data_IF_447621104713
#
_entry.id   IF_447621104713
#
_cell.length_a   1.000
_cell.length_b   1.000
_cell.length_c   1.000
_cell.angle_alpha   90.00
_cell.angle_beta   90.00
_cell.angle_gamma   90.00
#
_symmetry.space_group_name_H-M   'P 1'
#
loop_
_entity.id
_entity.type
_entity.pdbx_description
1 polymer ?
#
# COMPACT_ATOMS: atom_id res chain seq x y z
N UNK A 1 3.40 18.29 3.04
CA UNK A 1 3.45 16.89 3.18
C UNK A 1 4.58 15.98 3.66
N UNK A 2 5.11 15.62 4.83
CA UNK A 2 6.13 14.66 5.13
C UNK A 2 5.80 13.40 4.79
N UNK A 3 6.30 12.78 3.87
CA UNK A 3 6.58 11.42 4.00
C UNK A 3 7.26 10.82 4.38
N UNK A 4 7.44 9.39 4.74
CA UNK A 4 8.00 9.08 5.40
C UNK A 4 7.73 7.17 5.32
N UNK A 5 8.27 6.08 5.54
CA UNK A 5 8.25 4.59 5.16
C UNK A 5 7.18 4.28 5.92
N UNK A 6 7.04 5.03 7.38
CA UNK A 6 5.95 4.47 8.11
C UNK A 6 4.75 4.84 7.86
N UNK A 7 4.40 6.15 6.90
CA UNK A 7 3.55 6.60 6.52
C UNK A 7 3.31 5.70 5.26
N UNK A 8 4.08 5.89 4.24
CA UNK A 8 3.57 4.57 3.46
C UNK A 8 3.18 3.13 3.65
N UNK A 9 3.64 2.97 4.43
CA UNK A 9 3.31 1.45 5.13
C UNK A 9 2.06 1.65 5.69
N UNK A 10 1.72 2.81 6.35
CA UNK A 10 0.06 2.60 6.98
C UNK A 10 -0.60 3.06 5.93
N UNK A 11 -0.84 3.25 5.16
CA UNK A 11 -1.74 3.80 3.55
C UNK A 11 -1.96 1.94 3.02
N UNK A 12 -1.01 1.39 2.88
CA UNK A 12 -0.33 -0.01 2.55
C UNK A 12 -1.37 -1.03 3.22
N UNK A 13 -1.25 -0.63 4.82
CA UNK A 13 -2.15 -1.19 5.50
C UNK A 13 -3.00 -0.87 5.99
N UNK A 14 -3.81 0.24 5.66
CA UNK A 14 -5.55 0.66 5.72
C UNK A 14 -5.83 0.36 4.93
N UNK A 15 -5.19 -0.04 3.10
CA UNK A 15 -5.83 -0.88 2.28
C UNK A 15 -6.29 -2.12 2.55
N UNK A 16 -5.55 -2.62 2.73
CA UNK A 16 -5.15 -4.33 2.99
C UNK A 16 -6.41 -3.98 4.17
N UNK A 17 -6.68 -3.81 5.08
CA UNK A 17 -7.48 -3.93 5.96
C UNK A 17 -8.74 -3.21 5.75
N UNK A 18 -9.27 -3.21 4.63
CA UNK A 18 -10.46 -2.50 3.75
C UNK A 18 -10.97 -1.66 4.48
N UNK A 19 -9.66 -0.50 4.92
CA UNK A 19 -10.12 1.08 6.00
C UNK A 19 -10.62 2.21 4.92
N UNK A 20 -9.78 2.03 3.50
CA UNK A 20 -10.05 2.72 2.82
C UNK A 20 -10.09 1.76 1.33
N UNK A 21 -10.66 2.39 0.26
CA UNK A 21 -10.51 1.25 -1.00
C UNK A 21 -9.04 1.88 -2.24
N UNK A 22 -9.58 1.48 -2.91
CA UNK A 22 -8.12 1.24 -4.02
C UNK A 22 -8.11 2.64 -4.42
N UNK A 23 -9.17 3.19 -4.88
CA UNK A 23 -9.34 4.85 -5.26
C UNK A 23 -8.51 5.62 -4.43
N UNK A 24 -8.96 5.45 -2.94
CA UNK A 24 -8.57 6.42 -1.55
C UNK A 24 -6.88 6.13 -1.71
N UNK A 25 -6.59 4.72 -1.62
CA UNK A 25 -4.65 4.74 -2.14
C UNK A 25 -4.11 5.32 -3.34
N UNK A 26 -4.96 5.49 -4.42
CA UNK A 26 -4.59 5.48 -5.36
C UNK A 26 -4.54 7.56 -5.02
N UNK A 27 -5.65 8.08 -5.43
CA UNK A 27 -5.89 9.38 -4.95
C UNK A 27 -4.51 9.84 -3.93
N UNK A 28 -4.20 9.17 -2.92
CA UNK A 28 -3.16 9.81 -1.65
C UNK A 28 -2.05 9.70 -2.46
N UNK A 29 -1.92 8.93 -3.25
CA UNK A 29 -0.34 8.51 -3.98
C UNK A 29 0.23 9.42 -4.78
N UNK A 30 -1.34 10.03 -5.68
CA UNK A 30 -0.65 11.03 -6.77
C UNK A 30 -0.93 12.24 -5.81
N UNK A 31 -1.44 12.42 -4.25
CA UNK A 31 -1.05 14.04 -4.28
C UNK A 31 0.33 13.53 -3.52
N UNK A 32 0.84 12.63 -2.66
CA UNK A 32 2.13 12.40 -2.34
C UNK A 32 3.13 12.56 -3.56
N UNK A 33 3.51 12.17 -4.69
CA UNK A 33 4.14 12.34 -5.92
C UNK A 33 4.58 14.11 -6.02
N UNK A 34 3.01 14.51 -6.35
CA UNK A 34 3.47 15.91 -6.37
C UNK A 34 3.19 17.09 -5.57
N UNK A 35 2.65 16.83 -4.15
CA UNK A 35 3.18 17.68 -3.08
C UNK A 35 4.10 17.21 -1.52
N UNK A 36 4.44 15.68 -2.03
CA UNK A 36 5.37 15.47 -0.45
C UNK A 36 6.44 15.67 -0.79
N UNK A 37 6.62 15.76 0.50
CA UNK A 37 8.27 15.88 0.92
C UNK A 37 8.92 14.92 1.62
N UNK A 38 9.68 14.39 0.70
CA UNK A 38 10.46 12.68 0.85
C UNK A 38 11.58 13.20 2.53
N UNK A 39 11.40 11.93 2.97
CA UNK A 39 12.70 11.83 3.91
C UNK A 39 14.01 11.47 2.74
N UNK A 40 14.63 12.32 3.19
CA UNK A 40 16.00 12.28 2.15
C UNK A 40 16.71 10.69 2.15
N UNK A 41 16.64 9.86 3.45
CA UNK A 41 17.22 9.05 3.37
C UNK A 41 16.60 7.96 2.19
N UNK A 42 15.00 8.00 2.14
CA UNK A 42 14.49 6.99 1.68
C UNK A 42 13.85 7.50 0.38
N UNK A 43 14.10 8.68 -0.08
CA UNK A 43 13.28 9.34 -1.53
C UNK A 43 13.20 8.51 -2.60
N UNK A 44 14.68 7.95 -2.96
CA UNK A 44 14.20 6.83 -3.95
C UNK A 44 13.43 5.78 -4.13
N UNK A 45 13.52 5.51 -2.81
CA UNK A 45 12.38 4.48 -2.41
C UNK A 45 11.19 4.22 -2.47
N UNK A 46 10.72 5.51 -1.95
CA UNK A 46 9.12 6.01 -1.45
C UNK A 46 9.09 6.46 -3.11
N UNK A 47 9.96 7.28 -3.87
CA UNK A 47 9.43 7.76 -4.89
C UNK A 47 8.80 6.45 -5.66
N UNK A 48 9.59 4.92 -5.89
CA UNK A 48 9.47 3.73 -6.69
C UNK A 48 8.00 3.14 -6.18
N UNK A 49 7.86 3.22 -5.16
CA UNK A 49 6.71 2.44 -4.27
C UNK A 49 5.57 3.08 -4.91
N UNK A 50 5.18 4.64 -4.34
CA UNK A 50 4.03 5.65 -4.43
C UNK A 50 4.05 5.71 -5.81
N UNK A 51 5.02 5.56 -7.02
CA UNK A 51 4.98 5.76 -8.39
C UNK A 51 4.03 4.60 -8.78
N UNK A 52 4.40 3.44 -8.00
CA UNK A 52 3.87 2.16 -8.39
C UNK A 52 1.95 2.62 -7.83
N UNK A 53 1.77 2.60 -6.70
CA UNK A 53 0.50 2.85 -6.38
C UNK A 53 -0.14 3.81 -7.14
N UNK A 54 0.19 4.67 -7.42
CA UNK A 54 -0.50 5.94 -8.02
C UNK A 54 -1.11 5.56 -9.21
N UNK A 55 -0.39 4.35 -10.20
CA UNK A 55 -1.11 3.58 -11.52
C UNK A 55 -1.73 2.44 -10.94
N UNK A 56 -2.05 2.40 -9.87
CA UNK A 56 -2.54 0.82 -9.49
C UNK A 56 -3.91 0.21 -10.13
N UNK A 57 -4.83 1.53 -10.18
CA UNK A 57 -5.92 1.42 -10.53
C UNK A 57 -5.89 1.48 -12.62
N UNK A 58 -4.90 1.03 -13.02
CA UNK A 58 -4.83 1.39 -14.50
C UNK A 58 -4.44 -0.34 -14.61
N UNK A 59 -5.54 -0.84 -15.38
CA UNK A 59 -5.56 -2.42 -15.68
C UNK A 59 -4.40 -3.21 -16.15
N UNK A 60 -3.13 -2.19 -16.70
CA UNK A 60 -2.07 -3.26 -17.23
C UNK A 60 -0.64 -2.72 -16.25
N UNK A 61 -1.24 -1.97 -15.25
CA UNK A 61 -0.20 -1.89 -13.92
C UNK A 61 -0.69 -2.06 -12.93
N UNK A 62 -1.64 -3.15 -12.64
CA UNK A 62 -2.38 -3.45 -11.52
C UNK A 62 -1.55 -4.21 -10.43
N UNK A 63 -1.25 -4.31 -9.61
CA UNK A 63 -0.69 -4.49 -8.31
C UNK A 63 -0.71 -5.90 -7.58
N UNK A 64 0.20 -6.99 -7.66
CA UNK A 64 -0.33 -8.03 -7.33
C UNK A 64 -0.35 -8.15 -5.54
N UNK A 65 -0.37 -9.71 -5.22
CA UNK A 65 -0.16 -9.68 -3.92
C UNK A 65 1.19 -9.42 -3.93
N UNK A 66 1.92 -10.14 -4.25
CA UNK A 66 3.62 -10.35 -4.31
C UNK A 66 4.28 -9.07 -4.33
N UNK A 67 3.52 -7.89 -5.45
CA UNK A 67 4.24 -6.48 -5.37
C UNK A 67 3.66 -5.60 -3.66
N UNK A 68 2.45 -5.96 -3.14
CA UNK A 68 2.21 -5.70 -2.03
C UNK A 68 3.06 -6.11 -0.12
N UNK A 69 3.78 -7.79 -0.68
CA UNK A 69 4.32 -7.99 0.00
C UNK A 69 6.06 -7.49 -0.28
N UNK A 70 6.23 -7.22 -1.66
CA UNK A 70 7.16 -6.40 -1.56
C UNK A 70 7.48 -4.97 -1.37
N UNK A 71 6.63 -4.21 -1.40
CA UNK A 71 6.60 -2.90 -0.85
C UNK A 71 6.37 -2.77 0.45
N UNK A 72 5.73 -3.47 0.89
CA UNK A 72 6.12 -3.61 2.77
C UNK A 72 7.30 -4.21 3.06
N UNK A 73 8.11 -5.10 2.46
CA UNK A 73 9.32 -5.48 2.67
C UNK A 73 10.06 -4.48 2.62
N UNK A 74 10.28 -3.92 1.84
CA UNK A 74 11.28 -2.73 1.31
C UNK A 74 11.13 -1.49 2.54
N UNK A 75 9.73 -1.43 2.97
CA UNK A 75 9.57 -0.18 3.89
C UNK A 75 9.76 -1.11 5.54
N UNK A 76 10.34 -2.24 5.41
CA UNK A 76 11.06 -2.35 6.72
C UNK A 76 9.75 -3.16 7.29
N UNK A 77 8.65 -3.87 6.94
CA UNK A 77 7.56 -4.53 7.51
C UNK A 77 7.07 -6.37 6.96
N UNK A 78 6.92 -7.08 7.56
CA UNK A 78 6.91 -8.07 7.06
C UNK A 78 4.73 -7.92 7.14
N UNK A 79 4.70 -9.15 6.30
CA UNK A 79 3.11 -9.54 6.11
C UNK A 79 3.15 -11.33 6.82
N UNK A 80 2.04 -10.99 7.83
CA UNK A 80 1.96 -12.48 7.94
C UNK A 80 0.24 -12.35 8.03
N UNK A 81 -0.05 -14.12 7.58
CA UNK A 81 -1.74 -14.12 7.31
C UNK A 81 -1.34 -15.52 7.98
N UNK A 82 -3.03 -15.39 8.73
CA UNK A 82 -3.51 -16.68 9.25
C UNK A 82 -5.21 -16.65 8.55
N UNK A 83 -4.67 -18.04 8.17
CA UNK A 83 -6.37 -18.97 7.00
C UNK A 83 -6.49 -19.53 8.06
N UNK A 84 -7.87 -19.22 8.68
CA UNK A 84 -8.74 -20.53 9.39
C UNK A 84 -10.25 -20.68 8.82
N UNK A 85 -10.46 -21.71 8.93
CA UNK A 85 -12.10 -22.22 8.49
C UNK A 85 -12.82 -21.40 9.01
N UNK A 86 -13.83 -20.79 8.48
CA UNK A 86 -14.85 -19.98 8.51
C UNK A 86 -15.79 -20.79 9.43
N UNK A 87 -16.73 -19.87 10.41
CA UNK A 87 -17.58 -20.12 11.50
C UNK A 87 -18.98 -20.76 10.35
N UNK A 88 -19.22 -21.87 11.08
CA UNK A 88 -20.19 -22.76 10.30
C UNK A 88 -21.69 -21.62 10.71
N UNK A 89 -21.86 -20.89 11.23
CA UNK A 89 -22.84 -20.25 11.65
C UNK A 89 -23.45 -19.54 9.82
N UNK A 90 -22.44 -19.63 8.83
CA UNK A 90 -22.59 -19.24 7.25
C UNK A 90 -23.64 -19.89 7.16
N UNK A 91 -23.90 -21.19 7.34
CA UNK A 91 -24.66 -22.48 6.96
C UNK A 91 -26.22 -22.60 7.99
N UNK A 92 -27.46 -22.31 5.95
CA UNK A 92 -28.27 -22.34 6.52
C UNK A 92 -28.91 -23.15 7.66
#
# INVERSE_FOLDING_TARGET
>A
MKVSRQRVAQKIIDYLYHRITLSDLVDWAESAMMEADFEERDTELLRDIIGRIGLADVRAFGITWEDWEDFLSRLGYRISITVSEAPALAEP
#
